data_IF_993441808212
#
_entry.id   IF_993441808212
#
_cell.length_a   1.000
_cell.length_b   1.000
_cell.length_c   1.000
_cell.angle_alpha   90.00
_cell.angle_beta   90.00
_cell.angle_gamma   90.00
#
_symmetry.space_group_name_H-M   'P 1'
#
loop_
_entity.id
_entity.type
_entity.pdbx_description
1 polymer ?
#
# COMPACT_ATOMS: atom_id res chain seq x y z
N UNK A 1 -0.38 27.56 -4.80
CA UNK A 1 0.94 27.06 -3.84
C UNK A 1 1.14 25.62 -4.72
N UNK A 2 2.73 25.55 -4.91
CA UNK A 2 3.33 24.86 -5.99
C UNK A 2 3.18 23.36 -4.85
N UNK A 3 2.32 22.32 -4.79
CA UNK A 3 2.66 21.50 -3.64
C UNK A 3 4.11 20.03 -4.22
N UNK A 4 5.06 20.66 -3.77
CA UNK A 4 6.49 19.43 -3.32
C UNK A 4 5.85 18.59 -3.84
N UNK A 5 6.22 17.50 -4.28
CA UNK A 5 5.92 16.18 -4.41
C UNK A 5 7.31 15.67 -4.93
N UNK A 6 7.14 14.26 -3.80
CA UNK A 6 8.42 13.56 -3.20
C UNK A 6 8.30 11.91 -4.66
N UNK A 7 7.54 12.13 -5.55
CA UNK A 7 7.36 11.12 -6.32
C UNK A 7 8.61 10.99 -7.47
N UNK A 8 9.13 9.77 -7.66
CA UNK A 8 9.91 10.36 -8.91
C UNK A 8 9.33 10.91 -10.42
N UNK A 9 10.01 11.43 -11.24
CA UNK A 9 9.12 11.66 -12.65
C UNK A 9 8.69 10.42 -13.45
N UNK A 10 8.51 9.40 -13.21
CA UNK A 10 8.18 8.39 -13.63
C UNK A 10 6.71 8.47 -13.39
N UNK A 11 6.52 7.74 -11.64
CA UNK A 11 5.52 7.91 -10.90
C UNK A 11 4.43 8.90 -11.04
N UNK A 12 5.06 10.35 -10.97
CA UNK A 12 4.35 11.60 -11.50
C UNK A 12 3.81 11.39 -12.96
N UNK A 13 4.75 11.22 -14.06
CA UNK A 13 3.97 10.74 -15.19
C UNK A 13 2.85 9.92 -15.41
N UNK A 14 2.85 8.88 -14.94
CA UNK A 14 1.94 7.55 -14.64
C UNK A 14 0.71 8.02 -13.89
N UNK A 15 0.97 8.91 -12.44
CA UNK A 15 -0.09 9.49 -12.19
C UNK A 15 -1.08 10.55 -12.44
N UNK A 16 0.19 11.50 -13.23
CA UNK A 16 -0.56 12.60 -14.32
C UNK A 16 -1.64 12.03 -15.27
N UNK A 17 -1.35 10.98 -15.98
CA UNK A 17 -1.53 10.29 -17.14
C UNK A 17 -3.12 10.34 -16.86
N UNK A 18 -3.76 10.23 -15.22
CA UNK A 18 -4.91 9.63 -14.87
C UNK A 18 -5.33 11.47 -14.83
N UNK A 19 -6.74 11.48 -15.92
CA UNK A 19 -7.40 12.37 -16.14
C UNK A 19 -8.86 12.82 -15.97
N UNK A 20 -9.28 14.16 -15.40
CA UNK A 20 -10.45 14.63 -14.96
C UNK A 20 -11.50 13.82 -15.47
N UNK A 21 -11.76 13.61 -16.77
CA UNK A 21 -12.82 13.07 -17.17
C UNK A 21 -13.24 11.21 -17.74
N UNK A 22 -13.81 11.33 -16.42
CA UNK A 22 -14.13 9.90 -16.90
C UNK A 22 -15.31 9.68 -17.41
N UNK A 23 -15.53 9.13 -18.74
CA UNK A 23 -16.65 8.91 -19.74
C UNK A 23 -17.48 7.87 -19.03
N UNK A 24 -18.19 7.74 -17.39
CA UNK A 24 -18.77 6.42 -16.97
C UNK A 24 -19.13 6.14 -17.64
N UNK A 25 -19.69 4.67 -18.51
CA UNK A 25 -20.95 3.84 -18.46
C UNK A 25 -21.02 3.14 -16.95
N UNK A 26 -22.27 3.23 -16.70
CA UNK A 26 -22.76 2.26 -15.39
C UNK A 26 -22.71 1.11 -15.94
N UNK A 27 -22.45 -0.12 -15.69
CA UNK A 27 -22.09 -1.35 -15.72
C UNK A 27 -21.96 -1.86 -14.71
N UNK A 28 -22.85 -2.48 -14.03
CA UNK A 28 -23.69 -3.44 -12.95
C UNK A 28 -22.46 -4.83 -12.85
N UNK A 29 -21.52 -5.14 -13.70
CA UNK A 29 -20.86 -6.19 -13.78
C UNK A 29 -19.46 -5.71 -13.84
N UNK A 30 -18.36 -5.74 -13.01
CA UNK A 30 -17.44 -5.60 -13.19
C UNK A 30 -16.47 -7.13 -13.42
N UNK A 31 -15.61 -7.52 -14.54
CA UNK A 31 -14.99 -8.58 -14.83
C UNK A 31 -13.65 -8.57 -14.44
N UNK A 32 -12.98 -10.00 -14.02
CA UNK A 32 -11.22 -9.68 -14.75
C UNK A 32 -11.23 -9.24 -16.43
N UNK A 33 -12.19 -9.76 -17.14
CA UNK A 33 -11.80 -9.54 -18.88
C UNK A 33 -12.00 -7.74 -18.87
N UNK A 34 -12.79 -7.36 -18.48
CA UNK A 34 -12.77 -6.08 -18.41
C UNK A 34 -11.75 -5.04 -17.74
N UNK A 35 -10.91 -5.40 -16.81
CA UNK A 35 -9.62 -5.05 -16.14
C UNK A 35 -8.22 -5.79 -17.50
N UNK A 36 -8.47 -6.98 -17.66
CA UNK A 36 -8.07 -7.59 -18.55
C UNK A 36 -7.61 -7.14 -20.13
N UNK A 37 -9.04 -6.44 -20.78
CA UNK A 37 -9.00 -5.40 -21.82
C UNK A 37 -8.26 -3.88 -21.66
N UNK A 38 -7.82 -3.75 -20.70
CA UNK A 38 -7.46 -2.41 -20.07
C UNK A 38 -5.38 -2.58 -20.51
N UNK A 39 -5.33 -3.76 -20.09
CA UNK A 39 -3.06 -4.22 -20.35
C UNK A 39 -2.98 -4.20 -21.85
N UNK A 40 -2.03 -3.26 -21.61
CA UNK A 40 -1.49 -3.04 -22.82
C UNK A 40 -0.07 -3.81 -23.12
N UNK A 41 -0.17 -4.85 -23.78
CA UNK A 41 0.81 -5.79 -23.80
C UNK A 41 1.68 -5.50 -24.76
N UNK A 42 2.86 -5.28 -25.27
CA UNK A 42 3.99 -4.72 -26.22
C UNK A 42 4.98 -6.24 -26.68
N UNK A 43 5.52 -6.30 -27.44
CA UNK A 43 6.82 -7.49 -27.81
C UNK A 43 7.86 -7.13 -26.77
N UNK A 44 7.86 -6.56 -26.15
CA UNK A 44 8.97 -6.27 -24.95
C UNK A 44 8.21 -6.06 -23.72
N UNK A 45 7.38 -6.41 -23.60
CA UNK A 45 6.47 -6.47 -22.55
C UNK A 45 5.02 -5.70 -21.88
N UNK A 46 5.19 -5.25 -21.03
CA UNK A 46 3.98 -4.09 -20.22
C UNK A 46 4.30 -2.80 -20.78
N UNK A 47 3.67 -2.11 -21.37
CA UNK A 47 3.32 -0.61 -21.41
C UNK A 47 2.62 -0.18 -20.13
N UNK A 48 3.29 -0.19 -18.86
CA UNK A 48 2.88 0.18 -17.73
C UNK A 48 1.80 1.62 -18.08
N UNK A 49 2.60 2.44 -18.76
CA UNK A 49 1.84 3.74 -19.14
C UNK A 49 0.45 4.28 -19.04
N UNK A 50 0.42 3.50 -20.63
CA UNK A 50 -0.74 2.69 -21.59
C UNK A 50 -1.81 2.60 -20.96
N UNK A 51 -1.37 0.91 -20.14
CA UNK A 51 -2.46 0.92 -19.02
C UNK A 51 -3.21 1.12 -18.31
N UNK A 52 -2.17 2.21 -17.18
CA UNK A 52 -2.49 2.76 -15.90
C UNK A 52 -3.15 3.83 -16.79
N UNK A 53 -3.38 4.56 -17.97
CA UNK A 53 -4.11 5.42 -18.62
C UNK A 53 -5.71 4.92 -19.43
N UNK A 54 -5.18 3.28 -19.69
CA UNK A 54 -6.76 2.87 -19.74
C UNK A 54 -7.05 2.21 -18.39
N UNK A 55 -6.76 1.73 -17.51
CA UNK A 55 -7.53 1.44 -16.76
C UNK A 55 -8.32 2.84 -15.84
N UNK A 56 -7.39 3.87 -15.56
CA UNK A 56 -7.87 5.16 -14.98
C UNK A 56 -9.58 5.73 -16.01
N UNK A 57 -9.31 5.85 -17.73
CA UNK A 57 -10.29 6.29 -18.10
C UNK A 57 -11.50 5.44 -18.15
N UNK A 58 -11.32 3.76 -17.65
CA UNK A 58 -12.86 3.11 -17.87
C UNK A 58 -12.82 2.48 -16.46
N UNK A 59 -12.21 1.75 -16.15
CA UNK A 59 -12.66 0.30 -15.31
C UNK A 59 -12.16 1.42 -13.80
N UNK A 60 -11.50 2.03 -13.21
CA UNK A 60 -10.49 2.38 -11.86
C UNK A 60 -11.64 3.38 -11.43
N UNK A 61 -12.91 4.47 -12.28
CA UNK A 61 -14.06 4.89 -11.40
C UNK A 61 -15.44 4.21 -11.57
N UNK A 62 -15.31 3.06 -11.79
CA UNK A 62 -16.15 2.02 -11.89
C UNK A 62 -16.32 1.10 -10.07
N UNK A 63 -14.67 0.75 -10.20
CA UNK A 63 -14.58 -0.04 -8.97
C UNK A 63 -14.71 0.75 -7.64
N UNK A 64 -13.99 2.22 -7.70
CA UNK A 64 -14.30 2.86 -7.11
C UNK A 64 -16.06 3.45 -6.51
N UNK A 65 -17.13 4.01 -7.50
CA UNK A 65 -17.88 4.03 -7.46
C UNK A 65 -19.06 3.08 -6.58
N UNK A 66 -18.21 1.73 -7.20
CA UNK A 66 -18.98 0.30 -6.81
C UNK A 66 -18.73 0.42 -5.07
N UNK A 67 -17.58 0.27 -4.53
CA UNK A 67 -17.20 0.23 -3.21
C UNK A 67 -17.72 1.45 -2.30
N UNK A 68 -17.78 2.59 -3.11
CA UNK A 68 -18.19 3.84 -2.11
C UNK A 68 -20.00 3.44 -2.24
N UNK A 69 -20.31 2.95 -3.32
CA UNK A 69 -21.87 2.69 -2.73
C UNK A 69 -22.37 1.56 -1.94
N UNK A 70 -21.44 0.86 -1.58
CA UNK A 70 -21.38 -0.13 -0.49
C UNK A 70 -21.66 0.37 0.95
N UNK A 71 -21.92 0.19 2.03
CA UNK A 71 -21.55 0.25 3.35
C UNK A 71 -21.25 -0.81 3.63
N UNK A 72 -20.80 -0.80 5.16
CA UNK A 72 -20.11 -1.56 5.71
C UNK A 72 -20.27 -2.78 6.14
N UNK A 73 -21.59 -3.00 6.51
CA UNK A 73 -22.86 -4.27 6.84
C UNK A 73 -22.77 -4.75 4.95
N UNK A 74 -22.88 -4.14 4.04
CA UNK A 74 -23.52 -4.23 3.01
C UNK A 74 -21.96 -5.11 2.57
N UNK A 75 -20.97 -4.81 2.37
CA UNK A 75 -19.90 -5.50 2.01
C UNK A 75 -19.19 -6.27 3.08
N UNK A 76 -19.40 -6.72 4.36
CA UNK A 76 -19.22 -7.80 5.22
C UNK A 76 -20.38 -9.16 4.56
N UNK A 77 -21.66 -8.35 4.56
CA UNK A 77 -22.59 -9.24 4.07
C UNK A 77 -22.54 -10.26 2.83
N UNK A 78 -21.51 -9.67 2.04
CA UNK A 78 -21.59 -10.00 0.43
C UNK A 78 -20.20 -10.59 0.37
N UNK A 79 -19.42 -10.13 1.68
CA UNK A 79 -17.50 -10.69 1.04
C UNK A 79 -16.90 -11.39 1.95
N UNK A 80 -17.76 -11.24 3.43
CA UNK A 80 -17.71 -12.48 4.81
C UNK A 80 -18.00 -14.09 4.26
N UNK A 81 -17.56 -14.45 3.46
CA UNK A 81 -17.56 -16.10 3.25
C UNK A 81 -15.89 -16.45 2.46
N UNK A 82 -16.35 -17.88 2.85
CA UNK A 82 -14.95 -18.59 2.27
C UNK A 82 -14.87 -18.22 1.06
N UNK A 83 -15.73 -18.13 -0.31
CA UNK A 83 -15.20 -18.20 -1.69
C UNK A 83 -14.53 -16.68 -1.88
N UNK A 84 -14.36 -15.51 -0.96
CA UNK A 84 -13.78 -14.75 -1.59
C UNK A 84 -12.81 -14.34 -0.59
N UNK A 85 -13.07 -14.95 0.59
CA UNK A 85 -12.16 -14.09 2.07
C UNK A 85 -11.39 -15.34 2.66
N UNK A 86 -11.73 -16.88 2.38
CA UNK A 86 -11.52 -17.89 2.72
C UNK A 86 -9.60 -18.02 2.77
N UNK A 87 -9.29 -17.55 1.68
CA UNK A 87 -7.79 -17.45 1.67
C UNK A 87 -6.96 -16.92 2.36
N UNK A 88 -7.97 -15.43 2.86
CA UNK A 88 -7.14 -14.43 3.71
C UNK A 88 -7.38 -15.24 5.33
N UNK A 89 -5.55 -14.98 6.02
CA UNK A 89 -5.60 -15.84 7.59
C UNK A 89 -6.15 -14.42 8.41
N UNK A 90 -6.25 -13.22 7.80
CA UNK A 90 -6.78 -12.48 8.61
C UNK A 90 -7.90 -11.52 7.76
N UNK A 91 -9.06 -12.26 7.78
CA UNK A 91 -9.62 -11.82 6.67
C UNK A 91 -10.77 -10.19 7.71
N UNK A 92 -10.40 -10.28 9.10
CA UNK A 92 -11.05 -9.16 9.65
C UNK A 92 -10.37 -8.07 9.59
N UNK A 93 -8.98 -8.12 9.13
CA UNK A 93 -8.35 -7.37 8.65
C UNK A 93 -8.76 -6.31 7.40
N UNK A 94 -8.84 -6.91 6.44
CA UNK A 94 -9.85 -6.60 5.31
C UNK A 94 -11.13 -5.82 5.40
N UNK A 95 -12.01 -6.22 6.29
CA UNK A 95 -12.98 -5.06 6.76
C UNK A 95 -12.82 -3.86 7.38
N UNK A 96 -11.91 -3.79 8.64
CA UNK A 96 -10.81 -3.19 8.85
C UNK A 96 -10.90 -1.81 8.07
N UNK A 97 -9.78 -2.17 6.80
CA UNK A 97 -9.14 -1.88 5.78
C UNK A 97 -10.74 -1.30 5.03
N UNK A 98 -11.62 -1.70 4.82
CA UNK A 98 -13.01 -1.06 4.06
C UNK A 98 -13.09 -0.09 4.76
N UNK A 99 -13.78 -0.48 6.45
CA UNK A 99 -14.11 1.44 7.07
C UNK A 99 -12.91 2.06 6.85
N UNK A 100 -11.95 2.36 6.81
CA UNK A 100 -10.92 3.03 6.87
C UNK A 100 -11.01 3.91 5.32
N UNK A 101 -10.92 3.01 4.42
CA UNK A 101 -11.42 3.74 2.98
C UNK A 101 -12.79 4.37 3.22
N UNK A 102 -14.16 4.06 4.07
CA UNK A 102 -15.48 5.10 3.94
C UNK A 102 -15.33 5.88 4.77
N UNK A 103 -13.75 6.07 5.48
CA UNK A 103 -13.62 7.28 6.95
C UNK A 103 -12.89 8.31 6.05
N UNK A 104 -12.52 7.79 4.36
CA UNK A 104 -11.38 8.71 3.64
C UNK A 104 -10.01 8.44 4.19
N UNK A 105 -9.59 7.55 5.23
CA UNK A 105 -8.33 7.27 5.54
C UNK A 105 -7.64 6.65 4.34
N UNK A 106 -7.29 6.75 3.24
CA UNK A 106 -6.82 6.22 2.62
C UNK A 106 -4.97 5.75 2.38
N UNK A 107 -4.56 6.54 3.00
CA UNK A 107 -3.00 6.72 3.61
C UNK A 107 -2.62 5.11 3.90
N UNK A 108 -3.79 4.80 5.51
CA UNK A 108 -3.44 3.78 6.44
C UNK A 108 -4.30 2.90 5.46
N UNK A 109 -5.10 2.52 4.71
CA UNK A 109 -5.97 1.99 4.33
C UNK A 109 -5.04 0.96 3.44
N UNK A 110 -4.24 1.91 2.17
CA UNK A 110 -3.27 1.47 1.52
C UNK A 110 -1.85 0.88 2.32
N UNK A 111 -1.19 1.20 3.09
CA UNK A 111 -0.39 0.48 3.95
C UNK A 111 -0.91 -0.61 4.36
N UNK A 112 -2.07 -0.90 5.55
CA UNK A 112 -2.36 -2.22 5.87
C UNK A 112 -3.01 -2.93 4.28
N UNK A 113 -3.30 -2.43 3.66
CA UNK A 113 -3.98 -3.24 2.37
C UNK A 113 -2.23 -4.01 1.20
N UNK A 114 -1.53 -3.14 1.57
CA UNK A 114 -0.26 -3.97 0.96
C UNK A 114 0.55 -5.33 1.45
N UNK A 115 0.50 -4.74 3.41
CA UNK A 115 0.88 -5.80 4.19
C UNK A 115 -0.12 -6.80 3.78
N UNK A 116 -0.66 -6.81 3.92
CA UNK A 116 -2.14 -8.05 3.95
C UNK A 116 -2.30 -9.02 2.46
N UNK A 117 -1.88 -8.03 1.26
CA UNK A 117 -1.20 -8.70 0.01
C UNK A 117 0.01 -9.30 0.21
N UNK A 118 1.18 -8.76 0.77
CA UNK A 118 2.08 -9.63 0.84
C UNK A 118 2.01 -10.54 1.51
N UNK A 119 1.73 -10.77 3.07
CA UNK A 119 1.43 -11.65 3.83
C UNK A 119 0.65 -12.87 3.19
N UNK A 120 -0.09 -12.56 2.43
CA UNK A 120 -1.48 -13.79 2.24
C UNK A 120 -0.96 -13.97 1.11
N UNK A 121 0.22 -13.45 -0.30
CA UNK A 121 0.55 -13.96 -1.31
C UNK A 121 1.85 -14.72 -0.98
N UNK A 122 2.19 -14.56 0.03
CA UNK A 122 3.44 -15.60 0.21
C UNK A 122 2.92 -16.67 1.08
N UNK A 123 1.80 -17.02 1.51
CA UNK A 123 0.97 -18.31 1.82
C UNK A 123 0.41 -18.68 0.72
N UNK A 124 0.25 -18.25 -0.41
CA UNK A 124 -0.22 -19.10 -1.68
C UNK A 124 0.87 -19.88 -2.26
N UNK A 125 2.16 -19.03 -2.04
CA UNK A 125 3.27 -19.62 -2.42
C UNK A 125 3.49 -21.08 -2.29
N UNK A 126 3.53 -21.26 -0.76
CA UNK A 126 3.65 -22.36 -0.02
C UNK A 126 3.03 -23.78 -0.47
N UNK A 127 1.27 -23.68 -1.62
CA UNK A 127 1.18 -24.56 -1.80
C UNK A 127 2.46 -25.20 -3.11
N UNK A 128 2.69 -24.82 -3.61
CA UNK A 128 3.70 -25.19 -4.38
C UNK A 128 5.22 -25.03 -4.26
N UNK A 129 5.64 -24.39 -3.14
CA UNK A 129 7.08 -24.34 -2.51
C UNK A 129 7.39 -23.96 -1.09
N UNK A 130 8.21 -24.44 -0.53
CA UNK A 130 8.81 -24.36 0.69
C UNK A 130 9.14 -23.02 1.26
N UNK A 131 10.08 -22.72 0.57
CA UNK A 131 10.51 -21.37 0.79
C UNK A 131 10.28 -20.24 -0.04
N UNK A 132 9.34 -19.17 0.90
CA UNK A 132 8.90 -18.00 -0.09
C UNK A 132 10.68 -16.97 -0.14
N UNK A 133 9.95 -16.77 -1.14
CA UNK A 133 10.90 -15.30 -0.74
C UNK A 133 10.91 -14.09 -0.54
N UNK A 134 11.99 -13.37 0.39
CA UNK A 134 11.80 -12.60 1.42
C UNK A 134 11.46 -10.63 0.47
N UNK A 135 11.97 -10.85 -0.49
CA UNK A 135 10.61 -9.70 -1.35
C UNK A 135 9.16 -9.91 -2.17
N UNK A 136 8.93 -8.70 -1.71
CA UNK A 136 7.20 -8.83 -2.09
C UNK A 136 7.85 -9.21 -4.07
N UNK A 137 8.49 -8.05 -4.39
CA UNK A 137 8.83 -8.02 -5.96
C UNK A 137 8.67 -9.14 -6.34
N UNK A 138 9.57 -10.42 -5.13
CA UNK A 138 10.16 -11.30 -6.31
C UNK A 138 9.16 -12.56 -5.99
N UNK A 139 8.08 -12.46 -5.05
CA UNK A 139 7.01 -12.96 -5.35
C UNK A 139 5.93 -12.74 -6.10
N UNK A 140 5.84 -11.76 -6.36
CA UNK A 140 5.37 -10.95 -8.05
C UNK A 140 5.61 -11.84 -8.96
N UNK A 141 6.89 -11.39 -9.09
CA UNK A 141 7.33 -11.69 -10.30
C UNK A 141 7.51 -13.43 -10.24
N UNK A 142 7.33 -14.33 -9.66
CA UNK A 142 7.49 -15.50 -9.41
C UNK A 142 6.57 -16.57 -10.34
N UNK A 143 7.36 -17.59 -11.21
CA UNK A 143 6.18 -18.33 -12.06
C UNK A 143 5.83 -19.06 -11.34
N UNK A 144 5.66 -19.48 -10.26
CA UNK A 144 4.73 -19.94 -9.30
C UNK A 144 3.31 -19.26 -8.91
N UNK A 145 3.41 -17.96 -8.65
CA UNK A 145 2.30 -17.19 -8.29
C UNK A 145 1.58 -17.29 -9.71
N UNK A 146 2.32 -16.84 -10.88
CA UNK A 146 1.44 -16.52 -12.06
C UNK A 146 1.26 -18.25 -12.40
N UNK A 147 1.27 -19.55 -12.00
CA UNK A 147 0.65 -20.44 -12.04
C UNK A 147 -0.28 -20.82 -11.14
N UNK A 148 -0.65 -20.55 -9.97
CA UNK A 148 -1.56 -20.19 -9.27
C UNK A 148 -2.92 -19.06 -9.37
N UNK A 149 -2.58 -17.65 -9.45
CA UNK A 149 -3.32 -16.69 -10.18
C UNK A 149 -3.49 -16.91 -11.72
N UNK A 150 -2.47 -17.29 -12.44
CA UNK A 150 -3.38 -17.28 -13.69
C UNK A 150 -2.17 -15.76 -14.08
N UNK A 151 -1.85 -15.71 -15.30
CA UNK A 151 -0.82 -14.24 -16.05
C UNK A 151 -1.44 -13.27 -15.37
N UNK A 152 -3.07 -12.89 -15.63
CA UNK A 152 -3.37 -11.28 -16.12
C UNK A 152 -3.52 -10.53 -14.70
N UNK A 153 -4.18 -11.79 -14.21
CA UNK A 153 -4.07 -11.11 -12.37
C UNK A 153 -2.92 -10.78 -11.52
N UNK A 154 -1.76 -11.66 -11.82
CA UNK A 154 -0.19 -11.33 -11.28
C UNK A 154 -0.05 -10.69 -11.87
N UNK A 155 0.06 -10.02 -13.07
CA UNK A 155 0.31 -8.63 -14.26
C UNK A 155 -0.84 -7.22 -13.63
N UNK A 156 -1.63 -7.56 -13.24
CA UNK A 156 -2.24 -6.42 -12.25
C UNK A 156 -1.44 -5.94 -10.86
N UNK A 157 -1.37 -7.16 -10.26
CA UNK A 157 -0.20 -7.17 -9.44
C UNK A 157 0.52 -6.84 -9.53
N UNK A 158 1.54 -6.73 -10.50
CA UNK A 158 3.09 -6.51 -11.13
C UNK A 158 2.62 -4.76 -11.01
N UNK A 159 1.77 -4.16 -11.87
CA UNK A 159 1.06 -3.10 -12.31
C UNK A 159 1.22 -2.06 -10.86
N UNK A 160 0.59 -2.59 -10.04
CA UNK A 160 0.13 -1.82 -8.34
C UNK A 160 1.33 -1.80 -7.31
N UNK A 161 1.83 -3.38 -7.55
CA UNK A 161 2.60 -3.46 -6.39
C UNK A 161 4.22 -3.90 -6.50
N UNK A 162 4.44 -3.99 -7.62
CA UNK A 162 5.42 -4.69 -8.60
C UNK A 162 7.06 -3.51 -8.54
N UNK A 163 7.48 -3.64 -9.84
CA UNK A 163 8.85 -3.07 -9.85
C UNK A 163 8.69 -1.31 -10.01
N UNK A 164 9.87 -1.05 -9.80
CA UNK A 164 9.68 0.48 -10.15
C UNK A 164 9.39 0.96 -11.48
N UNK A 165 9.05 0.30 -12.14
CA UNK A 165 9.15 0.75 -13.41
C UNK A 165 7.29 0.89 -13.29
N UNK A 166 6.56 0.07 -12.84
CA UNK A 166 4.87 0.30 -12.32
C UNK A 166 4.57 1.54 -11.17
N UNK A 167 3.52 1.56 -10.70
CA UNK A 167 2.84 2.81 -9.82
C UNK A 167 4.27 2.39 -8.37
N UNK A 168 3.79 1.20 -8.02
CA UNK A 168 4.96 0.47 -6.78
C UNK A 168 4.30 0.96 -5.55
N UNK A 169 2.98 1.09 -5.61
CA UNK A 169 2.30 1.11 -4.56
C UNK A 169 2.82 1.02 -2.82
N UNK A 170 3.42 -0.07 -2.93
CA UNK A 170 4.06 -0.46 -1.62
C UNK A 170 5.42 0.42 -1.50
N UNK A 171 5.97 0.74 -2.26
CA UNK A 171 7.32 1.23 -1.71
C UNK A 171 7.32 3.03 -1.71
N UNK A 172 6.59 3.56 -2.45
CA UNK A 172 5.91 5.34 -2.84
C UNK A 172 5.51 5.12 -1.29
N UNK A 173 4.51 4.50 -0.69
CA UNK A 173 4.00 4.52 0.83
C UNK A 173 4.32 4.52 1.72
N UNK A 174 5.29 3.15 1.66
CA UNK A 174 6.24 2.88 2.97
C UNK A 174 7.59 3.77 2.72
N UNK A 175 7.74 3.85 2.11
CA UNK A 175 9.27 4.92 2.00
C UNK A 175 8.95 6.61 2.19
N UNK A 176 7.31 6.59 2.48
CA UNK A 176 6.91 8.03 2.80
C UNK A 176 6.92 9.06 1.76
N UNK A 177 7.02 9.03 0.32
CA UNK A 177 7.24 9.34 -0.69
C UNK A 177 5.78 10.36 -1.01
N UNK A 178 4.74 9.57 -0.40
CA UNK A 178 3.53 9.93 -0.68
C UNK A 178 2.87 10.86 0.57
N UNK A 179 2.66 12.28 -0.04
CA UNK A 179 1.77 13.02 1.02
C UNK A 179 0.40 12.95 1.06
N UNK A 180 -0.02 13.47 1.55
CA UNK A 180 -1.74 13.32 2.20
C UNK A 180 -2.44 13.21 1.31
N UNK A 181 -3.62 12.87 0.43
CA UNK A 181 -4.36 13.02 -0.59
C UNK A 181 -3.24 12.83 -1.70
N UNK A 182 -1.87 12.70 -2.20
CA UNK A 182 -1.25 12.70 -3.09
C UNK A 182 -1.77 11.60 -4.21
N UNK A 183 -2.27 10.48 -3.89
CA UNK A 183 -2.39 9.80 -4.84
C UNK A 183 -4.05 9.29 -4.92
N UNK A 184 -4.33 9.34 -5.29
CA UNK A 184 -6.26 8.61 -6.22
C UNK A 184 -6.18 6.93 -5.08
N UNK A 185 -7.40 7.33 -4.30
CA UNK A 185 -8.12 6.04 -3.73
C UNK A 185 -8.13 5.01 -4.75
N UNK A 186 -8.69 5.38 -5.94
CA UNK A 186 -8.93 4.66 -6.67
C UNK A 186 -7.94 3.17 -7.18
N UNK A 187 -6.73 3.57 -6.59
CA UNK A 187 -5.43 2.64 -7.09
C UNK A 187 -5.74 1.63 -5.61
N UNK A 188 -6.40 2.18 -4.23
CA UNK A 188 -6.27 1.68 -3.33
C UNK A 188 -7.57 0.58 -3.89
N UNK A 189 -8.86 1.38 -3.80
CA UNK A 189 -9.96 0.51 -4.37
C UNK A 189 -9.14 -1.16 -5.40
N UNK A 190 -9.00 -0.72 -6.67
CA UNK A 190 -8.43 -1.65 -7.00
C UNK A 190 -7.29 -2.94 -6.63
N UNK A 191 -6.39 -2.48 -5.82
CA UNK A 191 -5.40 -3.10 -4.94
C UNK A 191 -6.95 -4.31 -4.14
N UNK A 192 -7.52 -3.64 -3.16
CA UNK A 192 -8.98 -4.85 -2.60
C UNK A 192 -9.39 -5.10 -3.43
N UNK A 193 -10.07 -4.92 -4.63
CA UNK A 193 -11.10 -6.02 -5.72
C UNK A 193 -9.59 -7.02 -6.27
N UNK A 194 -9.02 -6.68 -6.66
CA UNK A 194 -7.72 -7.76 -6.39
C UNK A 194 -7.66 -8.80 -6.14
N UNK A 195 -7.19 -8.53 -4.57
CA UNK A 195 -7.28 -9.15 -3.13
C UNK A 195 -8.70 -9.92 -3.29
N UNK A 196 -9.60 -9.90 -3.55
CA UNK A 196 -11.00 -10.31 -3.21
C UNK A 196 -11.66 -11.13 -4.44
N UNK A 197 -10.95 -10.98 -5.60
CA UNK A 197 -10.71 -11.46 -6.76
C UNK A 197 -9.89 -13.04 -6.90
N UNK A 198 -8.72 -12.99 -6.05
CA UNK A 198 -7.77 -14.29 -5.79
C UNK A 198 -9.03 -15.26 -5.37
N UNK A 199 -9.54 -15.17 -3.91
CA UNK A 199 -10.64 -16.42 -3.54
C UNK A 199 -11.59 -17.17 -4.43
N UNK A 200 -12.28 -16.94 -5.00
CA UNK A 200 -12.79 -17.38 -6.83
C UNK A 200 -11.70 -18.41 -7.21
N UNK A 201 -10.46 -17.80 -8.01
CA UNK A 201 -9.34 -19.07 -8.33
C UNK A 201 -8.69 -19.83 -7.45
N UNK A 202 -8.30 -19.26 -6.02
CA UNK A 202 -8.47 -20.60 -5.25
C UNK A 202 -8.62 -21.31 -4.03
N UNK A 203 -9.91 -21.03 -4.94
CA UNK A 203 -11.60 -21.64 -3.87
C UNK A 203 -11.25 -23.14 -3.67
N UNK A 204 -11.21 -23.97 -2.22
CA UNK A 204 -11.19 -25.42 -1.86
C UNK A 204 -9.84 -26.01 -1.84
N UNK A 205 -8.62 -24.61 -1.77
CA UNK A 205 -7.24 -24.93 -1.53
C UNK A 205 -6.89 -25.09 -0.08
N UNK A 206 -6.44 -25.60 0.09
CA UNK A 206 -6.18 -25.45 1.72
C UNK A 206 -4.76 -24.78 1.80
N UNK A 207 -4.55 -23.38 2.25
CA UNK A 207 -3.62 -22.58 2.23
C UNK A 207 -2.58 -22.69 3.49
N UNK A 208 -1.30 -23.22 3.25
CA UNK A 208 -0.46 -22.74 4.44
C UNK A 208 -0.70 -21.54 4.86
N UNK A 209 0.04 -21.72 6.58
CA UNK A 209 0.20 -20.70 7.06
C UNK A 209 1.62 -20.26 7.77
N UNK A 210 2.59 -19.78 7.09
CA UNK A 210 3.74 -18.87 7.97
C UNK A 210 3.58 -18.68 9.65
N UNK A 211 4.30 -18.89 10.13
CA UNK A 211 4.05 -18.36 11.58
C UNK A 211 4.86 -17.10 11.50
N UNK A 212 3.95 -15.99 12.43
CA UNK A 212 4.43 -14.52 12.83
C UNK A 212 5.81 -15.11 13.61
N UNK A 213 6.67 -13.92 13.23
CA UNK A 213 8.33 -13.63 14.35
C UNK A 213 7.62 -13.86 15.57
N UNK A 214 7.49 -14.61 16.45
CA UNK A 214 7.45 -14.03 17.76
C UNK A 214 8.92 -13.59 18.48
N UNK A 215 8.37 -12.14 18.96
CA UNK A 215 9.43 -11.52 19.87
C UNK A 215 9.71 -12.05 21.34
N UNK A 216 9.57 -12.87 21.55
CA UNK A 216 9.78 -13.25 22.92
C UNK A 216 10.88 -12.97 23.55
N UNK A 217 11.71 -12.93 23.10
CA UNK A 217 13.18 -12.47 23.29
C UNK A 217 13.64 -11.37 23.72
N UNK A 218 12.31 -10.48 23.18
CA UNK A 218 12.54 -9.11 23.73
C UNK A 218 11.52 -8.62 24.64
N UNK A 219 10.36 -9.67 25.45
CA UNK A 219 9.65 -9.30 26.59
C UNK A 219 9.98 -8.75 27.40
N UNK A 220 11.25 -9.32 28.16
CA UNK A 220 11.35 -8.83 29.10
C UNK A 220 12.45 -7.87 29.06
N UNK A 221 12.69 -6.69 27.92
CA UNK A 221 13.75 -6.06 27.65
C UNK A 221 12.48 -4.28 27.49
N UNK A 222 12.89 -3.76 28.24
CA UNK A 222 12.06 -2.36 28.38
C UNK A 222 13.16 -1.88 27.34
N UNK A 223 13.01 -1.86 26.20
CA UNK A 223 13.94 -0.86 24.92
C UNK A 223 13.70 0.22 25.08
N UNK A 224 12.24 0.54 25.43
CA UNK A 224 11.89 1.94 25.35
C UNK A 224 11.38 2.73 26.43
N UNK A 225 12.40 3.35 27.27
CA UNK A 225 11.89 4.27 28.54
C UNK A 225 10.80 4.78 27.93
N UNK A 226 9.81 4.23 28.42
CA UNK A 226 8.01 5.12 28.06
C UNK A 226 8.23 6.33 28.73
N UNK A 227 9.09 6.66 29.52
CA UNK A 227 9.24 7.93 30.00
C UNK A 227 8.98 8.93 29.40
N UNK A 228 8.90 9.00 28.08
CA UNK A 228 8.95 9.91 27.01
C UNK A 228 7.44 10.54 26.98
N UNK A 229 7.23 11.01 27.95
CA UNK A 229 5.97 11.35 28.05
C UNK A 229 5.96 13.16 27.25
N UNK A 230 5.28 12.95 26.25
CA UNK A 230 4.82 14.00 25.94
C UNK A 230 3.35 13.84 26.53
N UNK A 231 3.21 15.32 26.98
CA UNK A 231 2.19 15.01 28.53
C UNK A 231 0.87 15.09 28.19
N UNK A 232 0.77 15.58 26.90
CA UNK A 232 -0.84 15.33 26.27
C UNK A 232 -0.70 15.47 24.57
N UNK A 233 -1.77 15.37 24.19
CA UNK A 233 -2.14 14.80 22.39
C UNK A 233 -1.81 16.59 21.73
N UNK A 234 -2.70 17.24 22.65
CA UNK A 234 -2.50 18.66 22.05
C UNK A 234 -1.24 19.34 21.72
N UNK A 235 -0.20 19.05 22.92
CA UNK A 235 1.16 19.41 22.71
C UNK A 235 1.76 18.95 21.27
N UNK A 236 1.79 17.88 20.97
CA UNK A 236 2.01 17.12 20.10
C UNK A 236 1.94 17.56 18.63
N UNK A 237 0.55 17.94 18.48
CA UNK A 237 -0.30 18.20 17.69
C UNK A 237 0.24 19.47 17.22
N UNK A 238 0.43 20.51 18.33
CA UNK A 238 1.20 21.73 18.22
C UNK A 238 2.32 22.19 17.42
N UNK A 239 3.41 21.17 18.14
CA UNK A 239 4.36 20.90 18.12
C UNK A 239 4.52 20.82 16.25
N UNK A 240 4.19 19.84 15.96
CA UNK A 240 3.76 19.20 14.32
C UNK A 240 3.29 20.43 13.46
N UNK A 241 2.12 21.28 13.88
CA UNK A 241 1.38 22.07 13.15
C UNK A 241 2.54 23.41 13.08
N UNK A 242 3.11 23.61 13.94
CA UNK A 242 4.16 24.58 14.05
C UNK A 242 5.79 24.32 13.43
N UNK A 243 6.03 23.22 12.72
CA UNK A 243 7.14 22.30 12.63
C UNK A 243 7.69 22.75 11.26
N UNK A 244 8.72 23.48 10.86
CA UNK A 244 9.10 23.39 9.48
C UNK A 244 9.65 22.37 9.00
N UNK A 245 10.44 21.53 9.82
CA UNK A 245 11.14 20.32 9.40
C UNK A 245 9.48 19.41 8.33
N UNK A 246 8.27 19.35 8.65
CA UNK A 246 7.58 18.31 8.38
C UNK A 246 6.92 19.31 7.31
N UNK A 247 6.64 19.30 5.98
CA UNK A 247 5.85 19.84 5.03
C UNK A 247 4.69 19.33 5.62
N UNK A 248 3.94 20.64 4.86
CA UNK A 248 2.31 20.19 5.08
C UNK A 248 1.27 19.22 4.50
N UNK A 249 2.01 18.40 3.37
CA UNK A 249 1.36 17.35 3.12
C UNK A 249 1.38 15.90 3.94
N UNK A 250 2.47 16.01 4.88
CA UNK A 250 2.57 15.08 6.51
C UNK A 250 1.69 15.46 7.56
N UNK A 251 2.05 16.62 7.64
CA UNK A 251 1.05 17.34 8.76
C UNK A 251 -0.46 15.96 9.57
N UNK A 252 -1.03 16.08 8.34
CA UNK A 252 -2.38 15.62 8.48
C UNK A 252 -1.78 13.92 8.91
N UNK A 253 -1.10 13.12 8.25
CA UNK A 253 -0.83 11.88 8.71
C UNK A 253 0.08 11.67 10.09
N UNK A 254 0.63 12.61 10.69
CA UNK A 254 1.69 12.61 11.97
C UNK A 254 -0.06 13.24 12.91
N UNK A 255 -0.81 13.99 12.73
CA UNK A 255 -1.81 14.03 13.44
C UNK A 255 -2.76 13.11 13.61
N UNK A 256 -2.81 12.22 12.66
CA UNK A 256 -3.73 10.89 12.19
C UNK A 256 -3.10 9.94 13.48
N UNK A 257 -1.97 9.89 13.14
CA UNK A 257 -0.51 8.95 13.87
C UNK A 257 -0.90 9.10 15.28
N UNK A 258 -0.72 10.51 15.98
CA UNK A 258 -0.79 11.11 17.37
C UNK A 258 -2.46 10.77 18.12
N UNK A 259 -3.50 10.88 17.32
CA UNK A 259 -4.53 10.64 17.58
C UNK A 259 -4.56 8.64 17.86
N UNK A 260 -4.44 8.01 16.85
CA UNK A 260 -4.48 7.16 16.74
C UNK A 260 -3.73 6.48 17.85
N UNK A 261 -2.61 6.71 18.42
CA UNK A 261 -1.85 6.68 19.77
C UNK A 261 -2.37 7.12 20.81
N UNK A 262 -2.95 8.29 20.87
CA UNK A 262 -3.12 8.60 22.56
C UNK A 262 -5.16 8.75 22.24
N UNK A 263 -5.52 8.46 21.67
CA UNK A 263 -7.04 8.65 21.67
C UNK A 263 -7.93 7.61 21.76
N UNK A 264 -7.08 6.33 20.97
CA UNK A 264 -7.67 4.95 20.04
C UNK A 264 -6.92 3.78 21.10
N UNK A 265 -5.54 4.36 21.41
CA UNK A 265 -4.80 2.94 22.07
C UNK A 265 -4.39 2.12 20.51
N UNK A 266 -4.45 2.33 19.69
CA UNK A 266 -4.12 1.75 18.50
C UNK A 266 -2.65 2.04 18.21
N UNK A 267 -1.82 1.68 18.61
CA UNK A 267 -0.01 1.70 18.68
C UNK A 267 0.37 1.47 17.29
N UNK A 268 -0.71 0.07 16.72
CA UNK A 268 0.11 -0.57 15.37
C UNK A 268 -0.11 0.66 14.29
N UNK A 269 -1.60 1.06 14.47
CA UNK A 269 -1.76 1.85 13.46
C UNK A 269 -0.86 3.40 13.27
N UNK A 270 -0.73 3.97 14.42
CA UNK A 270 0.37 5.11 14.88
C UNK A 270 1.49 4.76 14.19
N UNK A 271 1.85 3.44 14.19
CA UNK A 271 3.26 3.59 13.96
C UNK A 271 3.62 3.22 12.30
N UNK A 272 2.31 2.72 11.83
CA UNK A 272 2.10 2.47 10.55
C UNK A 272 2.26 3.69 9.91
N UNK A 273 1.65 4.85 10.25
CA UNK A 273 1.18 6.08 9.65
C UNK A 273 2.77 7.04 9.97
N UNK A 274 3.35 6.76 11.15
CA UNK A 274 4.77 7.35 11.88
C UNK A 274 5.55 6.92 10.95
N UNK A 275 6.35 5.45 10.88
CA UNK A 275 6.84 4.73 9.90
C UNK A 275 7.74 5.63 9.10
N UNK A 276 6.68 5.45 8.10
CA UNK A 276 7.01 6.58 6.54
C UNK A 276 6.91 7.80 6.57
N UNK A 277 6.66 8.76 7.61
CA UNK A 277 6.66 9.97 7.62
C UNK A 277 8.28 10.57 8.11
N UNK A 278 8.53 9.59 9.12
CA UNK A 278 9.63 9.60 9.59
C UNK A 278 11.27 9.76 8.62
N UNK A 279 10.74 8.30 8.22
CA UNK A 279 11.58 7.63 6.98
C UNK A 279 11.87 9.21 5.71
N UNK A 280 10.89 9.35 6.03
CA UNK A 280 11.41 10.77 5.39
C UNK A 280 11.82 11.85 5.47
N UNK A 281 11.60 12.43 6.70
CA UNK A 281 11.69 13.44 7.71
C UNK A 281 13.64 13.23 7.68
N UNK A 282 13.92 12.02 7.91
CA UNK A 282 15.40 11.49 7.67
C UNK A 282 15.98 11.97 6.87
N UNK A 283 15.17 11.28 5.31
CA UNK A 283 15.79 11.45 4.43
C UNK A 283 16.35 12.78 3.68
N UNK A 284 14.92 13.94 4.22
CA UNK A 284 15.30 15.47 4.27
C UNK A 284 16.32 15.95 4.98
N UNK A 285 16.62 15.57 6.10
CA UNK A 285 17.76 15.46 7.04
C UNK A 285 18.74 15.53 6.53
N UNK A 286 19.37 14.34 6.16
CA UNK A 286 20.39 13.99 5.45
C UNK A 286 20.96 14.29 4.49
N UNK A 287 20.38 14.88 3.46
CA UNK A 287 20.49 15.35 2.21
C UNK A 287 20.86 16.33 2.18
N UNK A 288 19.90 17.34 3.07
CA UNK A 288 20.47 18.60 3.51
C UNK A 288 21.92 18.62 3.84
N UNK A 289 22.14 18.03 5.23
CA UNK A 289 23.39 17.88 5.49
C UNK A 289 24.66 17.47 4.98
N UNK A 290 24.02 16.49 3.64
CA UNK A 290 25.51 16.35 3.10
C UNK A 290 25.00 16.64 1.55
N UNK A 291 24.73 17.32 0.98
CA UNK A 291 24.06 18.35 0.08
C UNK A 291 23.88 17.19 -1.00
N UNK A 292 23.35 16.55 -1.44
CA UNK A 292 22.87 15.56 -1.96
C UNK A 292 21.40 15.68 -2.26
N UNK A 293 20.66 16.70 -2.79
CA UNK A 293 19.36 17.06 -3.36
C UNK A 293 18.63 15.80 -4.47
N UNK A 294 19.57 15.14 -5.20
CA UNK A 294 19.44 14.17 -5.95
C UNK A 294 18.75 12.85 -5.46
N UNK A 295 19.42 12.54 -3.70
CA UNK A 295 18.96 11.29 -2.78
C UNK A 295 17.62 11.58 -2.97
N UNK A 296 16.73 12.83 -2.49
CA UNK A 296 15.77 13.01 -1.96
C UNK A 296 14.74 11.90 -2.69
N UNK A 297 14.92 11.56 -4.01
CA UNK A 297 13.83 11.20 -4.64
C UNK A 297 14.24 9.58 -5.21
N UNK A 298 15.26 8.87 -4.36
CA UNK A 298 15.25 7.75 -4.72
C UNK A 298 15.30 7.09 -3.45
N UNK A 299 14.92 6.10 -3.74
CA UNK A 299 15.07 4.25 -2.67
C UNK A 299 16.46 3.88 -3.07
N UNK A 300 17.28 4.08 -3.17
CA UNK A 300 18.50 3.37 -3.55
C UNK A 300 18.09 1.59 -2.98
N UNK A 301 18.05 0.71 -3.76
CA UNK A 301 17.89 -0.80 -3.40
C UNK A 301 19.10 -1.65 -3.24
N UNK A 302 19.99 -0.54 -3.62
CA UNK A 302 21.86 -1.08 -3.65
C UNK A 302 22.65 -0.93 -2.65
N UNK A 303 22.30 -0.23 -1.65
CA UNK A 303 23.53 1.34 -1.02
C UNK A 303 22.70 0.41 0.74
N UNK A 304 23.19 -0.27 1.33
CA UNK A 304 22.76 -0.52 2.68
C UNK A 304 22.43 0.85 3.54
N UNK A 305 21.14 0.49 3.66
CA UNK A 305 20.42 1.21 4.96
C UNK A 305 20.78 1.45 5.93
N UNK A 306 22.21 1.13 6.24
CA UNK A 306 22.90 0.92 7.36
C UNK A 306 24.55 1.71 7.25
N UNK A 307 24.74 2.38 7.17
CA UNK A 307 26.22 2.86 7.69
C UNK A 307 26.38 3.23 9.26
N UNK A 308 26.46 2.10 10.02
CA UNK A 308 26.84 2.06 11.23
C UNK A 308 28.42 0.87 10.97
N UNK A 309 28.71 0.39 9.40
CA UNK A 309 30.03 -0.40 9.35
C UNK A 309 30.47 0.70 8.24
N UNK A 310 31.27 1.75 9.00
CA UNK A 310 32.83 2.24 8.03
C UNK A 310 33.60 1.53 9.11
N UNK A 311 34.50 0.50 8.79
CA UNK A 311 36.05 -0.03 9.06
C UNK A 311 36.01 -0.79 7.84
#
# INVERSE_FOLDING_TARGET
MTNTTYLSPGVRQLLLSVSSTSNYKENNHLSIDDIRQCLCVEEMGINYQESIRRLDMTILPQIEHYFDQMTIEQFRSYYDNDYYCGWLKNRKDLFRIFNLLKNNEIHLATLLLTCLTERNLGNLLLIQINTVPNLLRQIIESSTLCSILGSDLTLLFQLLIGSPKSINLRNVYWHGFIQYNEISSKFTYLLLYLILQIGPIVNEKVIPERQFISYERYKNHNFLPLDICCPNADTAIDIIKKSSLVDNGYKPLLISSINYFYNENEYGLSMMLLLPVFEHLLRKLFVNANHCPERLLTAESTTLFTTLDEV
#
